data_IF_609401556171
#
_entry.id   IF_609401556171
#
_cell.length_a   1.000
_cell.length_b   1.000
_cell.length_c   1.000
_cell.angle_alpha   90.00
_cell.angle_beta   90.00
_cell.angle_gamma   90.00
#
_symmetry.space_group_name_H-M   'P 1'
#
loop_
_entity.id
_entity.type
_entity.pdbx_description
1 polymer ?
#
# COMPACT_ATOMS: atom_id res chain seq x y z
N UNK A 1 33.29 -10.48 32.27
CA UNK A 1 32.76 -9.91 30.76
C UNK A 1 33.62 -8.57 30.66
N UNK A 2 33.85 -8.53 29.40
CA UNK A 2 34.94 -7.47 29.03
C UNK A 2 33.74 -6.07 28.97
N UNK A 3 33.87 -4.61 29.21
CA UNK A 3 33.22 -3.65 29.18
C UNK A 3 32.35 -3.53 27.75
N UNK A 4 32.95 -3.85 26.84
CA UNK A 4 32.96 -3.96 25.45
C UNK A 4 31.42 -4.96 24.90
N UNK A 5 31.14 -6.55 25.79
CA UNK A 5 30.37 -7.25 25.73
C UNK A 5 29.25 -7.07 26.83
N UNK A 6 29.70 -6.15 28.20
CA UNK A 6 28.49 -5.35 29.10
C UNK A 6 27.33 -4.11 28.50
N UNK A 7 28.21 -3.63 27.42
CA UNK A 7 27.78 -2.52 26.65
C UNK A 7 27.20 -3.34 25.62
N UNK A 8 27.26 -4.20 24.99
CA UNK A 8 26.52 -4.95 23.97
C UNK A 8 25.07 -5.61 24.60
N UNK A 9 25.34 -6.16 25.87
CA UNK A 9 24.00 -6.79 26.45
C UNK A 9 23.14 -6.12 26.70
N UNK A 10 23.62 -5.10 27.13
CA UNK A 10 22.86 -3.86 27.66
C UNK A 10 22.04 -3.08 26.16
N UNK A 11 23.12 -2.89 25.34
CA UNK A 11 22.12 -2.24 23.81
C UNK A 11 21.03 -3.06 23.23
N UNK A 12 21.28 -4.59 23.46
CA UNK A 12 20.42 -5.36 23.15
C UNK A 12 19.11 -5.43 23.92
N UNK A 13 19.54 -5.40 25.38
CA UNK A 13 18.17 -5.15 26.14
C UNK A 13 17.47 -4.12 26.20
N UNK A 14 17.75 -2.88 25.45
CA UNK A 14 17.54 -1.58 25.19
C UNK A 14 16.79 -2.18 23.74
N UNK A 15 16.70 -2.67 23.06
CA UNK A 15 16.37 -2.98 21.48
C UNK A 15 17.06 -2.36 20.60
N UNK A 16 18.37 -1.78 20.98
CA UNK A 16 19.27 -1.31 19.90
C UNK A 16 19.92 -2.41 19.56
N UNK A 17 19.49 -3.34 18.87
CA UNK A 17 20.51 -4.63 17.97
C UNK A 17 21.66 -4.22 16.87
N UNK A 18 21.13 -3.25 16.07
CA UNK A 18 21.84 -2.78 14.91
C UNK A 18 23.09 -1.97 15.40
N UNK A 19 22.91 -1.45 16.51
CA UNK A 19 23.80 -0.79 17.01
C UNK A 19 24.46 -1.59 18.15
N UNK A 20 24.15 -2.71 18.79
CA UNK A 20 25.36 -3.86 19.24
C UNK A 20 25.99 -4.61 18.36
N UNK A 21 25.55 -4.70 17.25
CA UNK A 21 26.22 -5.71 15.90
C UNK A 21 27.17 -4.58 15.50
N UNK A 22 26.71 -3.15 15.29
CA UNK A 22 27.81 -1.89 14.57
C UNK A 22 28.94 -2.13 15.48
N UNK A 23 28.57 -2.30 16.88
CA UNK A 23 30.14 -1.53 17.99
C UNK A 23 30.76 -2.99 17.79
N UNK A 24 30.35 -4.13 18.25
CA UNK A 24 30.88 -5.53 17.93
C UNK A 24 31.89 -5.53 16.68
N UNK A 25 31.26 -4.84 15.24
CA UNK A 25 32.09 -4.83 14.59
C UNK A 25 33.71 -3.52 14.54
N UNK A 26 33.36 -2.50 14.84
CA UNK A 26 33.70 -1.63 15.27
C UNK A 26 34.93 -1.59 15.71
N UNK A 27 34.82 -2.88 17.16
CA UNK A 27 35.84 -3.29 18.21
C UNK A 27 36.76 -4.45 17.30
N UNK A 28 36.55 -4.84 16.40
CA UNK A 28 36.86 -5.81 15.27
C UNK A 28 38.07 -5.55 14.74
N UNK A 29 37.42 -4.14 14.21
CA UNK A 29 37.91 -3.43 13.16
C UNK A 29 38.75 -2.66 13.04
N UNK A 30 40.27 -2.55 13.44
CA UNK A 30 41.36 -1.73 13.67
C UNK A 30 41.52 -0.16 12.32
N UNK A 31 40.89 -0.31 11.29
CA UNK A 31 40.81 0.82 10.59
C UNK A 31 40.00 1.64 11.28
N UNK A 32 38.90 1.63 11.88
CA UNK A 32 37.36 2.08 11.99
C UNK A 32 38.27 2.96 13.37
N UNK A 33 39.23 2.57 14.12
CA UNK A 33 40.27 2.69 15.14
C UNK A 33 40.69 4.66 14.83
N UNK A 34 40.91 4.63 13.92
CA UNK A 34 41.26 5.64 12.96
C UNK A 34 40.70 7.08 13.38
N UNK A 35 39.14 6.81 13.24
CA UNK A 35 38.09 7.90 13.88
C UNK A 35 38.24 8.36 15.00
N UNK A 36 37.73 9.58 15.47
CA UNK A 36 37.07 9.92 16.73
C UNK A 36 36.45 9.34 17.59
N UNK A 37 35.77 9.02 18.77
CA UNK A 37 35.00 8.72 19.16
C UNK A 37 33.48 9.05 18.46
N UNK A 38 33.80 10.47 18.50
CA UNK A 38 32.14 11.16 17.94
C UNK A 38 31.86 10.49 16.66
N UNK A 39 32.57 10.41 15.33
CA UNK A 39 32.62 9.92 14.51
C UNK A 39 32.29 8.19 14.33
N UNK A 40 32.81 7.28 15.54
CA UNK A 40 32.41 6.41 15.16
C UNK A 40 31.01 6.05 16.08
N UNK A 41 30.95 6.87 17.14
CA UNK A 41 28.99 6.57 17.90
C UNK A 41 28.17 7.20 16.72
N UNK A 42 28.66 7.93 15.95
CA UNK A 42 27.95 9.04 15.34
C UNK A 42 27.30 7.55 13.66
N UNK A 43 28.65 6.60 13.31
CA UNK A 43 28.22 5.16 12.85
C UNK A 43 27.27 4.56 13.27
N UNK A 44 27.03 4.23 14.35
CA UNK A 44 26.33 3.20 15.93
C UNK A 44 24.94 3.71 15.25
N UNK A 45 24.79 4.84 15.81
CA UNK A 45 23.56 5.84 15.88
C UNK A 45 22.93 5.57 13.94
N UNK A 46 23.51 5.92 12.96
CA UNK A 46 23.10 6.38 12.05
C UNK A 46 22.47 4.71 11.26
N UNK A 47 23.54 3.75 11.69
CA UNK A 47 22.63 2.44 11.31
C UNK A 47 21.64 1.53 12.14
N UNK A 48 21.32 2.10 13.12
CA UNK A 48 20.69 1.78 14.29
C UNK A 48 18.93 2.69 13.25
N UNK A 49 19.13 3.65 12.84
CA UNK A 49 18.08 4.50 12.33
C UNK A 49 17.59 3.74 11.61
N UNK A 50 18.86 3.61 10.27
CA UNK A 50 18.26 3.09 8.91
C UNK A 50 18.00 1.51 9.17
N UNK A 51 18.40 0.84 10.36
CA UNK A 51 17.85 -0.45 10.26
C UNK A 51 16.52 -0.35 10.75
N UNK A 52 16.08 0.66 11.57
CA UNK A 52 14.53 0.74 12.25
C UNK A 52 13.43 1.57 10.87
N UNK A 53 14.10 2.46 10.27
CA UNK A 53 13.33 2.73 9.33
C UNK A 53 12.97 1.74 7.88
N UNK A 54 14.36 0.58 7.65
CA UNK A 54 13.87 -0.66 6.88
C UNK A 54 13.30 -1.43 7.77
N UNK A 55 12.97 -1.78 9.09
CA UNK A 55 12.47 -2.51 9.38
C UNK A 55 11.00 -2.10 9.43
N UNK A 56 10.55 -0.81 9.99
CA UNK A 56 9.50 -0.38 9.62
C UNK A 56 8.55 -0.26 8.18
N UNK A 57 9.40 -0.19 6.79
CA UNK A 57 8.90 -0.42 5.81
C UNK A 57 8.81 -1.80 5.31
N UNK A 58 9.72 -2.41 5.56
CA UNK A 58 9.24 -3.95 5.48
C UNK A 58 8.54 -4.45 6.14
N UNK A 59 7.71 -3.93 7.41
CA UNK A 59 6.21 -4.36 8.18
C UNK A 59 5.29 -4.03 7.52
N UNK A 60 5.16 -2.55 6.62
CA UNK A 60 4.42 -2.19 6.27
C UNK A 60 4.14 -2.60 5.12
N UNK A 61 4.92 -2.74 4.01
CA UNK A 61 4.95 -3.72 3.23
C UNK A 61 4.71 -4.95 3.10
N UNK A 62 4.55 -6.03 3.84
CA UNK A 62 4.22 -7.26 4.58
C UNK A 62 2.93 -7.08 4.81
N UNK A 63 2.48 -6.22 5.46
CA UNK A 63 0.66 -5.95 6.08
C UNK A 63 0.25 -5.14 4.98
N UNK A 64 0.82 -4.50 4.07
CA UNK A 64 -0.01 -4.66 2.93
C UNK A 64 -0.48 -5.50 1.57
N UNK A 65 0.29 -6.61 2.09
CA UNK A 65 -0.28 -7.82 1.31
C UNK A 65 0.05 -7.43 -0.38
N UNK A 66 0.68 -6.73 -0.93
CA UNK A 66 0.69 -6.48 -2.56
C UNK A 66 0.95 -7.69 -3.22
N UNK A 67 0.24 -7.57 -4.19
CA UNK A 67 0.51 -9.14 -5.28
C UNK A 67 1.31 -8.75 -5.74
N UNK A 68 2.07 -7.62 -5.99
CA UNK A 68 2.98 -7.01 -7.25
C UNK A 68 3.85 -6.28 -6.65
N UNK A 69 5.62 -6.92 -6.74
CA UNK A 69 6.12 -5.85 -6.85
C UNK A 69 6.48 -4.46 -7.69
N UNK A 70 5.74 -3.58 -7.57
CA UNK A 70 5.59 -2.32 -8.26
C UNK A 70 6.14 -1.14 -7.98
N UNK A 71 7.17 -0.69 -8.93
CA UNK A 71 7.43 0.46 -8.99
C UNK A 71 7.44 1.61 -9.40
N UNK A 72 7.25 2.95 -9.14
CA UNK A 72 6.70 4.18 -10.18
C UNK A 72 7.51 4.15 -11.16
N UNK A 73 9.30 4.04 -11.07
CA UNK A 73 10.31 3.62 -11.31
C UNK A 73 10.73 2.91 -12.96
N UNK A 74 9.55 2.30 -12.83
CA UNK A 74 9.32 0.99 -13.79
C UNK A 74 8.44 0.89 -14.63
N UNK A 75 7.55 2.38 -14.24
CA UNK A 75 6.20 2.42 -15.37
C UNK A 75 6.72 3.12 -16.89
N UNK A 76 5.47 2.05 -17.35
CA UNK A 76 5.72 2.68 -18.95
C UNK A 76 4.64 3.58 -19.16
N UNK A 77 5.41 5.01 -19.44
CA UNK A 77 4.89 6.18 -19.52
C UNK A 77 4.14 6.33 -21.15
N UNK A 78 4.11 5.48 -21.96
CA UNK A 78 3.96 5.60 -23.22
C UNK A 78 2.61 6.38 -23.05
N UNK A 79 2.46 7.60 -24.30
CA UNK A 79 1.20 8.85 -24.55
C UNK A 79 -0.20 7.43 -24.52
N UNK A 80 0.01 6.56 -25.50
CA UNK A 80 -0.63 5.46 -25.44
C UNK A 80 -1.86 4.99 -24.39
N UNK A 81 -1.57 4.87 -23.05
CA UNK A 81 -1.93 4.51 -22.13
C UNK A 81 -2.91 5.24 -21.49
N UNK A 82 -3.08 6.91 -22.44
CA UNK A 82 -3.61 7.67 -21.76
C UNK A 82 -3.16 8.20 -20.34
N UNK A 83 -2.48 8.09 -19.52
CA UNK A 83 -1.62 8.59 -18.28
C UNK A 83 -1.60 9.77 -18.54
N UNK A 84 -2.08 10.93 -17.71
CA UNK A 84 -1.52 12.32 -17.65
C UNK A 84 -0.71 12.08 -16.67
N UNK A 85 0.90 12.53 -17.29
CA UNK A 85 2.29 12.87 -16.37
C UNK A 85 2.34 13.70 -15.27
N UNK A 86 1.67 14.39 -15.54
CA UNK A 86 1.53 15.81 -14.42
C UNK A 86 0.56 15.48 -13.31
N UNK A 87 -0.64 15.04 -13.54
CA UNK A 87 -1.46 14.27 -12.35
C UNK A 87 -0.99 13.06 -11.59
N UNK A 88 -0.08 12.36 -12.86
CA UNK A 88 0.55 11.32 -11.83
C UNK A 88 1.52 11.18 -11.16
N UNK A 89 2.50 12.46 -11.70
CA UNK A 89 3.53 13.21 -10.66
C UNK A 89 3.56 13.66 -9.59
N UNK A 90 1.86 14.48 -9.29
CA UNK A 90 1.57 15.14 -8.81
C UNK A 90 0.77 14.07 -7.80
N UNK A 91 0.12 12.83 -8.22
CA UNK A 91 -0.33 11.94 -6.93
C UNK A 91 0.63 10.55 -6.24
N UNK A 92 2.03 10.90 -7.27
CA UNK A 92 3.14 10.06 -6.14
C UNK A 92 3.31 10.92 -5.37
N UNK A 93 3.02 11.72 -4.83
CA UNK A 93 3.61 12.18 -3.49
C UNK A 93 2.39 11.66 -2.35
N UNK A 94 1.84 10.78 -2.64
CA UNK A 94 0.59 10.76 -1.33
C UNK A 94 -0.21 11.48 -0.92
N UNK A 95 -0.14 12.84 -1.42
CA UNK A 95 -0.72 13.80 -0.65
C UNK A 95 -2.22 13.70 -0.82
N UNK A 96 -2.72 13.72 -1.66
CA UNK A 96 -4.00 13.17 -1.90
C UNK A 96 -4.52 12.00 -0.14
N UNK A 97 -3.64 11.17 -0.20
CA UNK A 97 -3.94 10.37 0.98
C UNK A 97 -4.54 10.86 2.48
N UNK A 98 -3.53 12.18 2.63
CA UNK A 98 -3.17 12.94 3.38
C UNK A 98 -4.34 13.98 3.85
N UNK A 99 -4.85 14.32 2.32
CA UNK A 99 -6.39 15.25 2.16
C UNK A 99 -7.85 14.21 2.19
N UNK A 100 -7.45 13.19 2.78
CA UNK A 100 -8.59 12.04 2.53
C UNK A 100 -9.39 12.24 1.37
N UNK A 101 -8.33 12.61 0.27
CA UNK A 101 -9.62 12.71 -1.37
C UNK A 101 -9.42 10.61 -1.92
N UNK A 102 -10.04 10.24 -2.70
CA UNK A 102 -9.57 8.96 -3.18
C UNK A 102 -9.28 9.27 -4.51
N UNK A 103 -8.48 7.71 -5.14
CA UNK A 103 -8.43 7.31 -6.35
C UNK A 103 -8.88 6.22 -6.94
N UNK A 104 -9.51 6.63 -8.36
CA UNK A 104 -10.04 5.91 -8.87
C UNK A 104 -9.43 5.35 -9.93
N UNK A 105 -9.11 3.92 -10.51
CA UNK A 105 -7.92 3.72 -11.70
C UNK A 105 -9.36 2.84 -12.44
N UNK A 106 -9.61 3.42 -13.53
CA UNK A 106 -9.97 2.59 -14.62
C UNK A 106 -9.54 2.53 -15.82
N UNK A 107 -9.98 1.00 -16.38
CA UNK A 107 -9.78 0.53 -17.92
C UNK A 107 -9.57 -0.67 -18.24
N UNK A 108 -9.47 -1.11 -19.55
CA UNK A 108 -9.65 -2.23 -19.97
C UNK A 108 -8.97 -3.90 -19.04
N UNK A 109 -9.05 -4.48 -19.41
CA UNK A 109 -8.39 -6.11 -18.18
C UNK A 109 -6.99 -6.02 -19.15
N UNK A 110 -6.27 -5.90 -18.13
CA UNK A 110 -4.38 -6.02 -18.52
C UNK A 110 -3.89 -4.48 -18.66
N UNK A 111 -4.80 -4.08 -19.08
CA UNK A 111 -3.97 -2.35 -18.77
C UNK A 111 -2.97 -1.75 -17.66
N UNK A 112 -3.03 -3.03 -16.96
CA UNK A 112 -1.61 -2.23 -15.61
C UNK A 112 -2.38 -2.08 -14.19
N UNK A 113 -4.28 -1.76 -13.96
CA UNK A 113 -4.62 -1.22 -13.23
C UNK A 113 -3.94 -1.50 -12.08
N UNK A 114 -4.00 -3.09 -11.45
CA UNK A 114 -3.61 -3.75 -10.25
C UNK A 114 -1.96 -2.79 -9.89
N UNK A 115 -1.22 -3.15 -11.32
CA UNK A 115 -0.13 -2.75 -11.18
C UNK A 115 0.11 -1.52 -10.33
N UNK A 116 -0.51 -0.32 -11.08
CA UNK A 116 -0.78 0.79 -10.77
C UNK A 116 -0.82 1.17 -9.33
N UNK A 117 -2.12 0.61 -8.86
CA UNK A 117 -2.92 0.09 -7.69
C UNK A 117 -1.39 -0.09 -6.62
N UNK A 118 -0.73 -1.45 -7.27
CA UNK A 118 0.30 -1.56 -6.33
C UNK A 118 1.60 -0.74 -6.02
N UNK A 119 1.79 0.31 -7.03
CA UNK A 119 3.21 0.90 -6.96
C UNK A 119 2.34 2.13 -6.07
N UNK A 120 1.51 2.79 -5.84
CA UNK A 120 1.23 3.65 -4.85
C UNK A 120 1.00 3.15 -3.53
N UNK A 121 0.51 1.99 -3.84
CA UNK A 121 0.79 1.01 -2.20
C UNK A 121 1.99 0.72 -1.49
N UNK A 122 3.08 0.39 -2.54
CA UNK A 122 4.27 0.08 -2.52
C UNK A 122 5.51 2.09 -1.96
N UNK A 123 4.62 3.25 -2.59
CA UNK A 123 4.79 4.28 -2.56
C UNK A 123 4.57 4.98 -1.25
N UNK A 124 3.02 4.46 -0.66
CA UNK A 124 2.42 4.90 0.67
C UNK A 124 3.57 4.27 1.34
N UNK A 125 3.64 2.89 1.41
CA UNK A 125 4.69 2.44 2.73
C UNK A 125 6.19 3.15 2.37
N UNK A 126 6.80 3.62 1.60
CA UNK A 126 7.68 4.25 1.46
C UNK A 126 7.81 5.11 2.45
N UNK A 127 6.77 6.08 2.18
CA UNK A 127 6.02 7.46 3.01
C UNK A 127 5.79 6.68 4.67
N UNK A 128 5.74 6.06 4.90
CA UNK A 128 5.78 5.49 6.41
C UNK A 128 3.91 5.58 6.36
N UNK A 129 3.34 5.33 5.24
CA UNK A 129 1.86 5.55 5.45
C UNK A 129 1.06 3.45 5.10
N UNK A 130 0.57 3.48 6.31
CA UNK A 130 -0.05 1.99 6.39
C UNK A 130 -0.91 1.70 4.98
N UNK A 131 -0.82 0.96 4.20
CA UNK A 131 -1.86 0.45 3.33
C UNK A 131 -1.85 -1.01 3.47
N UNK A 132 -3.12 -1.21 2.76
CA UNK A 132 -3.85 -2.33 2.60
C UNK A 132 -4.44 -2.81 1.25
N UNK A 133 -4.04 -3.52 0.77
CA UNK A 133 -4.75 -4.47 -0.40
C UNK A 133 -5.63 -5.82 -0.14
N UNK A 134 -6.77 -5.54 -0.77
CA UNK A 134 -7.82 -6.51 -0.87
C UNK A 134 -8.34 -6.67 -2.94
N UNK A 135 -8.74 -7.76 -2.96
CA UNK A 135 -9.15 -7.71 -4.28
C UNK A 135 -11.10 -7.53 -3.80
N UNK A 136 -11.43 -7.04 -4.33
CA UNK A 136 -13.35 -6.45 -4.12
C UNK A 136 -13.77 -7.69 -3.87
N UNK A 137 -13.57 -8.64 -5.23
CA UNK A 137 -13.82 -10.27 -4.76
C UNK A 137 -13.95 -11.00 -3.30
N UNK A 138 -12.73 -10.81 -3.34
CA UNK A 138 -12.32 -11.74 -2.29
C UNK A 138 -12.53 -11.11 -0.67
N UNK A 139 -12.55 -10.20 -0.69
CA UNK A 139 -12.94 -9.10 0.65
C UNK A 139 -14.84 -9.68 1.18
N UNK A 140 -15.14 -9.50 -0.29
CA UNK A 140 -17.01 -9.27 -0.20
C UNK A 140 -17.48 -11.28 0.08
N UNK A 141 -16.40 -12.30 -0.06
CA UNK A 141 -16.53 -13.35 0.51
C UNK A 141 -16.39 -13.35 1.59
N UNK A 142 -14.68 -12.96 2.18
CA UNK A 142 -14.22 -12.68 3.32
C UNK A 142 -15.18 -11.95 4.47
N UNK A 143 -15.94 -11.03 3.56
CA UNK A 143 -16.98 -10.59 4.93
C UNK A 143 -18.60 -11.52 4.86
N UNK A 144 -18.65 -12.17 4.10
CA UNK A 144 -19.63 -13.19 4.25
C UNK A 144 -19.06 -14.07 5.36
N UNK A 145 -17.93 -14.65 5.24
CA UNK A 145 -17.29 -15.70 5.67
C UNK A 145 -17.50 -15.37 7.61
N UNK A 146 -16.63 -14.18 7.06
CA UNK A 146 -16.80 -13.13 8.92
C UNK A 146 -18.32 -13.02 9.77
N UNK A 147 -19.22 -13.16 8.55
CA UNK A 147 -20.41 -12.94 9.45
C UNK A 147 -20.93 -14.36 9.95
N UNK A 148 -20.80 -15.78 9.24
CA UNK A 148 -20.97 -16.39 9.51
C UNK A 148 -20.17 -16.77 11.11
N UNK A 149 -19.07 -16.93 11.29
CA UNK A 149 -17.81 -17.38 12.11
C UNK A 149 -17.93 -16.16 13.44
N UNK A 150 -18.25 -15.60 13.44
CA UNK A 150 -18.84 -13.77 14.13
C UNK A 150 -17.19 -13.13 14.26
N UNK A 151 -16.14 -13.53 13.23
CA UNK A 151 -15.16 -12.59 13.19
C UNK A 151 -15.13 -11.50 12.80
N UNK A 152 -16.21 -10.94 12.12
CA UNK A 152 -16.85 -9.43 11.39
C UNK A 152 -15.77 -8.35 11.59
N UNK A 153 -15.92 -8.35 13.49
CA UNK A 153 -15.23 -7.17 14.41
C UNK A 153 -14.03 -7.30 14.12
N UNK A 154 -13.26 -8.07 13.94
CA UNK A 154 -11.75 -8.25 13.15
C UNK A 154 -11.75 -8.06 12.10
N UNK A 155 -12.02 -8.27 11.04
CA UNK A 155 -12.20 -8.36 9.41
C UNK A 155 -12.17 -6.26 9.89
N UNK A 156 -13.29 -5.71 10.48
CA UNK A 156 -13.53 -4.38 10.30
C UNK A 156 -12.56 -3.57 10.89
N UNK A 157 -11.70 -4.05 11.98
CA UNK A 157 -10.52 -3.25 12.38
C UNK A 157 -9.50 -3.25 11.55
N UNK A 158 -9.25 -4.56 11.24
CA UNK A 158 -8.32 -4.89 9.91
C UNK A 158 -8.60 -3.64 8.80
N UNK A 159 -9.99 -3.57 8.60
CA UNK A 159 -10.11 -2.33 7.24
C UNK A 159 -10.14 -1.27 7.66
N UNK A 160 -9.88 -1.06 8.89
CA UNK A 160 -9.96 0.17 9.47
C UNK A 160 -8.68 0.88 9.68
N UNK A 161 -7.68 0.19 9.99
CA UNK A 161 -6.39 0.49 10.61
C UNK A 161 -5.44 1.18 9.46
N UNK A 162 -5.23 1.25 8.19
CA UNK A 162 -4.38 1.32 7.10
C UNK A 162 -4.72 2.79 7.17
N UNK A 163 -3.93 3.80 6.61
CA UNK A 163 -4.86 5.05 5.98
C UNK A 163 -4.85 4.92 5.04
N UNK A 164 -4.23 3.88 4.00
CA UNK A 164 -4.45 4.21 2.72
C UNK A 164 -5.35 2.19 2.00
N UNK A 165 -6.50 1.92 1.82
CA UNK A 165 -6.87 0.84 1.42
C UNK A 165 -7.66 0.59 -0.06
N UNK A 166 -6.78 -0.48 -0.37
CA UNK A 166 -6.95 -0.76 -2.15
C UNK A 166 -7.53 -1.50 -1.84
N UNK A 167 -8.63 -1.49 -2.82
CA UNK A 167 -9.90 -2.40 -3.67
C UNK A 167 -9.47 -2.68 -5.33
N UNK A 168 -9.10 -3.60 -5.30
CA UNK A 168 -8.41 -3.96 -6.85
C UNK A 168 -9.85 -4.72 -7.60
N UNK A 169 -10.18 -4.86 -8.47
CA UNK A 169 -11.13 -5.64 -9.42
C UNK A 169 -12.51 -4.82 -9.26
N UNK A 170 -12.41 -3.92 -8.18
CA UNK A 170 -14.26 -3.60 -8.35
C UNK A 170 -15.14 -3.69 -9.27
N UNK A 171 -16.37 -4.62 -8.78
CA UNK A 171 -16.95 -4.86 -9.59
C UNK A 171 -17.53 -6.34 -10.39
N UNK A 172 -16.18 -6.59 -10.19
CA UNK A 172 -16.14 -8.34 -10.62
C UNK A 172 -16.47 -8.94 -9.62
N UNK A 173 -17.90 -9.57 -9.33
CA UNK A 173 -18.36 -10.46 -8.32
C UNK A 173 -19.34 -10.21 -7.92
N UNK A 174 -20.07 -10.74 -7.16
CA UNK A 174 -21.53 -10.81 -6.38
C UNK A 174 -21.00 -9.97 -4.94
N UNK A 175 -21.89 -8.61 -4.79
CA UNK A 175 -21.99 -7.78 -3.26
C UNK A 175 -23.41 -8.25 -2.72
N UNK A 176 -22.39 -9.03 -1.64
CA UNK A 176 -24.23 -9.60 -0.41
C UNK A 176 -24.62 -8.01 0.23
N UNK A 177 -25.47 -8.30 0.80
CA UNK A 177 -26.35 -6.72 1.21
C UNK A 177 -25.31 -6.40 2.43
N UNK A 178 -24.60 -7.64 3.16
CA UNK A 178 -23.93 -7.77 4.12
C UNK A 178 -22.39 -6.44 4.01
N UNK A 179 -22.09 -7.39 2.56
CA UNK A 179 -20.60 -6.62 2.05
C UNK A 179 -21.07 -4.98 1.78
N UNK A 180 -21.85 -4.72 1.34
CA UNK A 180 -22.70 -3.11 0.74
C UNK A 180 -22.45 -2.34 1.86
N UNK A 181 -23.20 -3.17 3.09
CA UNK A 181 -23.56 -2.41 4.60
C UNK A 181 -21.88 -2.00 5.46
N UNK A 182 -21.28 -3.20 5.25
CA UNK A 182 -19.45 -3.13 5.95
C UNK A 182 -18.63 -1.99 5.10
N UNK A 183 -18.78 -1.91 3.53
CA UNK A 183 -18.33 -1.35 2.17
C UNK A 183 -18.92 0.25 3.09
N UNK A 184 -20.01 0.14 3.21
CA UNK A 184 -20.46 1.81 3.36
C UNK A 184 -19.81 2.06 4.85
N UNK A 185 -19.79 1.37 5.95
CA UNK A 185 -18.95 1.30 7.22
C UNK A 185 -17.45 1.88 6.95
N UNK A 186 -17.02 0.81 5.99
CA UNK A 186 -15.40 1.50 5.97
C UNK A 186 -15.47 2.90 5.07
N UNK A 187 -15.91 3.02 4.01
CA UNK A 187 -16.40 4.58 3.38
C UNK A 187 -16.41 5.80 4.40
N UNK A 188 -17.30 5.87 5.23
CA UNK A 188 -17.26 6.51 6.18
C UNK A 188 -16.59 7.09 7.41
N UNK A 189 -15.84 5.37 7.66
CA UNK A 189 -14.45 5.97 8.43
C UNK A 189 -13.26 6.66 7.42
N UNK A 190 -13.32 6.10 6.29
CA UNK A 190 -12.12 6.38 5.31
C UNK A 190 -12.06 8.09 4.95
N UNK A 191 -13.33 8.40 5.02
CA UNK A 191 -13.69 10.33 4.54
C UNK A 191 -12.66 11.10 5.69
N UNK A 192 -12.24 10.23 7.15
CA UNK A 192 -12.01 11.22 8.30
C UNK A 192 -10.78 10.31 8.76
N UNK A 193 -10.18 9.14 8.46
CA UNK A 193 -8.65 8.82 8.84
C UNK A 193 -7.89 8.21 7.69
N UNK A 194 -8.52 8.48 6.48
CA UNK A 194 -7.66 7.89 5.16
C UNK A 194 -8.13 8.20 3.97
N UNK A 195 -7.99 6.97 2.65
CA UNK A 195 -8.38 7.25 1.49
C UNK A 195 -8.39 5.83 1.02
N UNK A 196 -8.92 6.03 -0.45
CA UNK A 196 -9.62 4.66 -0.74
C UNK A 196 -8.82 4.54 -2.23
N UNK A 197 -8.40 3.56 -2.89
CA UNK A 197 -7.49 3.53 -4.11
C UNK A 197 -8.12 2.40 -4.47
N UNK A 198 -9.62 2.56 -5.90
CA UNK A 198 -10.36 1.55 -6.12
C UNK A 198 -9.72 1.67 -7.90
N UNK A 199 -9.87 0.32 -8.19
CA UNK A 199 -9.25 -0.39 -9.12
C UNK A 199 -10.67 -0.90 -10.11
N UNK A 200 -11.31 -0.98 -11.39
CA UNK A 200 -12.56 -0.94 -12.20
C UNK A 200 -11.99 -1.28 -13.60
N UNK A 201 -12.60 -2.64 -14.20
CA UNK A 201 -13.10 -2.08 -15.65
C UNK A 201 -14.02 -1.46 -16.11
N UNK A 202 -15.40 -1.25 -15.51
CA UNK A 202 -16.33 -0.52 -15.50
C UNK A 202 -15.91 0.88 -15.16
N UNK A 203 -16.59 1.64 -15.74
CA UNK A 203 -16.76 2.70 -15.85
C UNK A 203 -17.79 3.43 -14.65
N UNK A 204 -17.36 4.53 -13.75
CA UNK A 204 -17.67 4.59 -12.26
C UNK A 204 -19.63 4.95 -12.40
N UNK A 205 -19.97 5.36 -13.37
CA UNK A 205 -21.67 5.29 -13.69
C UNK A 205 -21.97 3.62 -13.90
N UNK A 206 -21.35 3.09 -14.14
CA UNK A 206 -21.96 1.45 -13.67
C UNK A 206 -22.03 0.92 -12.32
N UNK A 207 -21.30 1.19 -11.66
CA UNK A 207 -20.93 0.74 -10.47
C UNK A 207 -22.25 1.25 -9.30
N UNK A 208 -23.49 1.82 -9.49
CA UNK A 208 -24.41 1.91 -8.56
C UNK A 208 -25.10 0.87 -9.20
N UNK A 209 -25.41 0.00 -10.03
CA UNK A 209 -25.65 -1.60 -10.68
C UNK A 209 -25.08 -2.94 -9.23
N UNK A 210 -23.55 -2.61 -8.90
CA UNK A 210 -23.31 -3.59 -8.20
C UNK A 210 -23.46 -3.62 -7.07
N UNK A 211 -24.51 -2.96 -6.22
CA UNK A 211 -24.82 -3.22 -4.86
C UNK A 211 -25.70 -3.59 -5.31
N UNK A 212 -26.32 -4.05 -3.97
CA UNK A 212 -27.99 -4.77 -4.06
C UNK A 212 -29.12 -3.86 -3.45
N UNK A 213 -28.47 -2.81 -3.01
CA UNK A 213 -29.25 -1.51 -2.34
C UNK A 213 -29.40 -0.26 -3.35
N UNK A 214 -29.91 0.10 -3.50
CA UNK A 214 -29.89 1.54 -4.47
C UNK A 214 -29.37 2.51 -3.34
N UNK A 215 -30.16 2.44 -2.21
CA UNK A 215 -29.79 3.64 -0.75
C UNK A 215 -28.31 3.53 -0.39
N UNK A 216 -27.84 2.36 -0.23
CA UNK A 216 -26.46 2.24 0.13
C UNK A 216 -25.54 2.44 -1.19
N UNK A 217 -25.72 2.42 -2.32
CA UNK A 217 -24.93 2.71 -3.68
C UNK A 217 -24.90 4.10 -3.88
N UNK A 218 -25.85 4.69 -3.66
CA UNK A 218 -26.14 6.37 -3.60
C UNK A 218 -24.98 6.67 -2.17
N UNK A 219 -24.86 6.17 -1.40
CA UNK A 219 -24.34 6.83 0.19
C UNK A 219 -22.77 6.22 -0.14
N UNK A 220 -22.30 4.92 -0.70
CA UNK A 220 -20.85 4.89 -0.84
C UNK A 220 -20.65 5.52 -2.34
N UNK A 221 -21.90 5.75 -3.22
CA UNK A 221 -20.92 6.30 -4.70
C UNK A 221 -20.61 7.47 -4.25
N UNK A 222 -21.86 8.60 -3.45
CA UNK A 222 -20.85 10.11 -3.28
C UNK A 222 -19.74 10.13 -2.65
N UNK A 223 -19.59 9.39 -1.69
CA UNK A 223 -18.50 9.79 -0.65
C UNK A 223 -17.28 9.17 -1.68
N UNK A 224 -17.10 8.30 -2.29
CA UNK A 224 -16.46 7.67 -3.05
C UNK A 224 -15.75 8.25 -4.51
N UNK A 225 -16.64 8.87 -5.23
CA UNK A 225 -17.15 9.13 -6.19
C UNK A 225 -16.74 10.94 -6.79
N UNK A 226 -17.37 11.74 -5.46
CA UNK A 226 -16.98 13.23 -5.81
C UNK A 226 -15.59 13.54 -5.48
N UNK A 227 -15.07 12.83 -4.54
CA UNK A 227 -13.94 13.35 -3.32
C UNK A 227 -12.78 12.66 -4.14
N UNK A 228 -12.33 11.62 -5.81
CA UNK A 228 -11.96 11.29 -5.78
C UNK A 228 -10.61 11.50 -7.68
N UNK A 229 -9.22 11.42 -7.58
CA UNK A 229 -8.72 12.00 -8.73
C UNK A 229 -9.16 10.23 -9.56
N UNK A 230 -9.19 10.68 -10.67
CA UNK A 230 -9.46 9.26 -12.10
C UNK A 230 -8.05 9.07 -12.88
N UNK A 231 -7.99 8.59 -12.83
CA UNK A 231 -6.85 7.32 -13.64
C UNK A 231 -7.82 6.83 -14.70
N UNK A 232 -7.43 6.93 -16.20
CA UNK A 232 -8.21 6.51 -16.81
C UNK A 232 -7.28 5.90 -18.40
N UNK A 233 -6.95 4.57 -17.59
CA UNK A 233 -5.87 4.05 -18.58
C UNK A 233 -6.28 2.86 -19.90
N UNK A 234 -5.32 3.11 -21.10
CA UNK A 234 -6.10 2.83 -22.18
C UNK A 234 -5.22 1.86 -22.37
N UNK A 235 -4.63 1.59 -24.08
CA UNK A 235 -3.79 0.63 -24.70
C UNK A 235 -3.86 -0.65 -24.46
N UNK A 236 -2.94 -1.65 -25.15
CA UNK A 236 -2.91 -3.10 -24.74
C UNK A 236 -3.02 -3.74 -23.60
N UNK A 237 -3.33 -4.71 -23.78
CA UNK A 237 -2.72 -5.49 -22.42
C UNK A 237 -1.32 -5.70 -22.38
N UNK A 238 -0.84 -5.27 -21.12
CA UNK A 238 0.63 -5.28 -20.83
C UNK A 238 1.02 -6.92 -20.61
N UNK A 239 0.11 -7.48 -19.84
CA UNK A 239 0.43 -9.03 -20.12
C UNK A 239 0.94 -9.69 -21.50
N UNK A 240 -0.08 -9.16 -22.73
CA UNK A 240 0.55 -9.80 -23.69
C UNK A 240 1.63 -9.25 -24.25
N UNK A 241 2.02 -7.77 -24.19
CA UNK A 241 3.44 -7.48 -24.22
C UNK A 241 4.55 -7.90 -23.86
N UNK A 242 4.71 -8.01 -22.23
CA UNK A 242 5.31 -8.98 -21.98
C UNK A 242 5.53 -10.28 -22.63
N UNK A 243 4.61 -11.07 -22.30
CA UNK A 243 4.62 -12.65 -23.41
C UNK A 243 5.09 -12.55 -24.74
N UNK A 244 4.78 -10.96 -25.61
CA UNK A 244 5.92 -11.05 -26.89
C UNK A 244 7.22 -11.16 -26.95
N UNK A 245 7.25 -9.81 -25.55
CA UNK A 245 9.05 -9.90 -25.70
C UNK A 245 9.25 -11.22 -24.66
N UNK A 246 8.79 -11.85 -24.06
CA UNK A 246 9.44 -13.49 -23.70
C UNK A 246 9.80 -14.18 -24.55
N UNK A 247 9.39 -14.18 -25.96
CA UNK A 247 9.28 -15.17 -26.74
C UNK A 247 10.47 -14.23 -27.90
N UNK A 248 10.58 -13.15 -28.10
CA UNK A 248 11.29 -12.52 -29.19
C UNK A 248 12.83 -12.61 -28.67
N UNK A 249 13.44 -12.91 -27.46
CA UNK A 249 14.58 -12.70 -26.75
C UNK A 249 15.23 -13.83 -26.12
#
# INVERSE_FOLDING_TARGET
>A
MSTTEQTTSRLRELRLTTMAETYELQAEQSKLHQLTFDERFGLLVEAEIAARESRKLNRLVRGASLPENAAFEELDNRPTRGMDKALLSSLSSCGWIRHQQNLIIVGATGVGKTWLACAFGHQACRLKIPAAFYRASDLFSSIGEATHDGSLPKLRLALSKPSLLILDDFGIGEMSSTAAQVLLDVVDRRMRTGSLLITSQYPTDKWHSFFPDPTIADAVLDRVVHQAHRIQLKGESMRKLRGRKLLEG
#
